data_IF_745631459758
#
_entry.id   IF_745631459758
#
_cell.length_a   1.000
_cell.length_b   1.000
_cell.length_c   1.000
_cell.angle_alpha   90.00
_cell.angle_beta   90.00
_cell.angle_gamma   90.00
#
_symmetry.space_group_name_H-M   'P 1'
#
loop_
_entity.id
_entity.type
_entity.pdbx_description
1 polymer ?
#
# COMPACT_ATOMS: atom_id res chain seq x y z
N UNK A 1 0.47 -15.85 -13.61
CA UNK A 1 -0.78 -16.50 -13.26
C UNK A 1 -0.67 -17.34 -11.66
N UNK A 2 0.38 -18.51 -12.39
CA UNK A 2 0.40 -19.75 -11.18
C UNK A 2 1.51 -19.24 -9.68
N UNK A 3 1.71 -18.14 -9.56
CA UNK A 3 2.28 -17.34 -8.86
C UNK A 3 1.22 -16.46 -7.89
N UNK A 4 0.51 -16.42 -8.17
CA UNK A 4 -0.91 -15.83 -7.45
C UNK A 4 -1.76 -16.42 -6.70
N UNK A 5 -1.66 -17.64 -7.59
CA UNK A 5 -2.31 -18.93 -6.76
C UNK A 5 -1.61 -19.28 -5.96
N UNK A 6 -0.06 -19.67 -5.84
CA UNK A 6 0.79 -20.29 -4.79
C UNK A 6 0.70 -19.48 -3.84
N UNK A 7 1.05 -18.09 -3.68
CA UNK A 7 0.25 -17.25 -2.80
C UNK A 7 -1.06 -17.10 -2.02
N UNK A 8 -2.14 -16.92 -3.29
CA UNK A 8 -3.28 -16.89 -2.50
C UNK A 8 -3.36 -18.24 -1.59
N UNK A 9 -2.96 -19.52 -2.59
CA UNK A 9 -2.98 -20.86 -1.56
C UNK A 9 -2.27 -20.82 -0.07
N UNK A 10 -1.58 -20.05 0.10
CA UNK A 10 -0.42 -20.11 1.23
C UNK A 10 -1.63 -19.15 2.10
N UNK A 11 -2.28 -17.81 1.35
CA UNK A 11 -3.31 -17.18 1.84
C UNK A 11 -4.46 -18.00 2.35
N UNK A 12 -4.80 -19.17 1.73
CA UNK A 12 -6.21 -19.59 1.80
C UNK A 12 -5.81 -20.83 3.20
N UNK A 13 -4.73 -21.22 3.29
CA UNK A 13 -4.43 -22.16 4.45
C UNK A 13 -4.41 -21.75 5.63
N UNK A 14 -3.76 -20.44 5.33
CA UNK A 14 -3.63 -19.56 6.98
C UNK A 14 -5.59 -19.35 7.09
N UNK A 15 -6.23 -18.95 6.83
CA UNK A 15 -7.76 -18.64 6.34
C UNK A 15 -8.84 -19.75 6.68
N UNK A 16 -8.14 -20.77 6.40
CA UNK A 16 -8.94 -22.34 6.79
C UNK A 16 -8.76 -22.85 8.57
N UNK A 17 -7.59 -22.56 8.78
CA UNK A 17 -7.36 -23.13 10.38
C UNK A 17 -7.98 -22.36 11.41
N UNK A 18 -8.74 -21.28 11.63
CA UNK A 18 -10.08 -20.52 12.47
C UNK A 18 -11.00 -21.04 12.25
N UNK A 19 -12.06 -22.22 12.80
CA UNK A 19 -12.91 -22.77 12.71
C UNK A 19 -13.18 -23.47 13.82
N UNK A 20 -13.72 -22.42 15.01
CA UNK A 20 -14.72 -23.89 16.01
C UNK A 20 -15.75 -23.08 16.39
N UNK A 21 -17.14 -24.15 16.85
CA UNK A 21 -18.27 -24.12 16.94
C UNK A 21 -18.70 -23.42 18.09
N UNK A 22 -20.12 -23.27 18.20
CA UNK A 22 -21.41 -23.29 19.19
C UNK A 22 -22.24 -21.94 19.48
N UNK A 23 -23.54 -21.28 19.87
CA UNK A 23 -24.57 -21.89 19.30
C UNK A 23 -26.14 -20.94 20.31
N UNK A 24 -26.73 -20.35 19.73
CA UNK A 24 -27.63 -19.91 20.90
C UNK A 24 -27.73 -18.46 21.19
N UNK A 25 -28.98 -17.83 21.36
CA UNK A 25 -29.94 -17.34 20.51
C UNK A 25 -30.79 -16.47 21.21
N UNK A 26 -31.94 -15.66 20.43
CA UNK A 26 -33.02 -14.50 20.29
C UNK A 26 -32.70 -13.73 20.97
N UNK A 27 -33.41 -12.42 20.92
CA UNK A 27 -34.05 -11.51 19.74
C UNK A 27 -34.90 -10.29 20.62
N UNK A 28 -35.61 -9.08 20.37
CA UNK A 28 -34.87 -7.76 20.34
C UNK A 28 -36.42 -6.51 20.92
N UNK A 29 -35.19 -5.20 20.82
CA UNK A 29 -36.84 -4.41 20.67
C UNK A 29 -35.99 -2.77 20.82
N UNK A 30 -36.04 -1.97 19.55
CA UNK A 30 -36.80 -1.10 18.63
C UNK A 30 -36.89 0.27 20.26
N UNK A 31 -36.89 1.59 19.66
CA UNK A 31 -37.65 2.32 19.50
C UNK A 31 -36.65 3.79 18.72
N UNK A 32 -37.20 4.55 17.89
CA UNK A 32 -37.83 5.72 17.72
C UNK A 32 -36.75 6.90 17.77
N UNK A 33 -36.18 8.11 16.83
CA UNK A 33 -37.04 9.04 16.00
C UNK A 33 -37.21 10.16 16.70
N UNK A 34 -36.79 11.43 16.00
CA UNK A 34 -37.50 12.74 16.19
C UNK A 34 -36.55 13.32 15.98
N UNK A 35 -36.85 14.78 14.97
CA UNK A 35 -36.36 15.38 13.82
C UNK A 35 -35.83 16.79 14.45
N UNK A 36 -34.97 16.99 13.16
CA UNK A 36 -34.22 18.45 12.80
C UNK A 36 -34.45 19.87 13.19
N UNK A 37 -33.55 20.50 13.31
CA UNK A 37 -33.50 22.01 12.83
C UNK A 37 -32.08 22.43 12.35
N UNK A 38 -31.63 23.45 11.82
CA UNK A 38 -30.55 24.32 10.83
C UNK A 38 -29.92 24.93 11.82
N UNK A 39 -28.32 24.45 11.58
CA UNK A 39 -27.53 26.25 11.72
C UNK A 39 -26.10 26.45 11.62
N UNK A 40 -25.72 27.22 11.06
CA UNK A 40 -23.58 27.29 9.96
C UNK A 40 -23.13 28.00 10.53
N UNK A 41 -21.55 27.01 10.04
CA UNK A 41 -20.70 27.74 9.76
C UNK A 41 -19.31 27.87 10.99
N UNK A 42 -18.16 27.39 10.63
CA UNK A 42 -17.40 27.99 10.72
C UNK A 42 -16.20 27.48 11.97
N UNK A 43 -15.20 26.59 12.36
CA UNK A 43 -13.94 26.75 13.06
C UNK A 43 -12.88 25.95 12.39
N UNK A 44 -11.72 26.51 12.43
CA UNK A 44 -10.53 25.48 11.90
C UNK A 44 -9.97 25.23 13.48
N UNK A 45 -9.08 24.23 13.37
CA UNK A 45 -8.22 23.75 14.48
C UNK A 45 -6.70 23.07 13.79
N UNK A 46 -5.77 23.55 14.75
CA UNK A 46 -4.07 23.32 14.34
C UNK A 46 -3.99 22.28 14.92
N UNK A 47 -3.03 21.55 15.26
CA UNK A 47 -2.54 20.13 16.40
C UNK A 47 -0.98 20.07 16.37
N UNK A 48 -0.07 20.43 17.07
CA UNK A 48 0.91 20.11 17.38
C UNK A 48 1.56 18.94 17.95
N UNK A 49 2.55 17.82 17.58
CA UNK A 49 2.37 16.05 17.76
C UNK A 49 2.97 15.69 18.39
N UNK A 50 3.17 14.81 19.42
CA UNK A 50 4.02 13.39 20.31
C UNK A 50 3.43 12.28 20.10
N UNK A 51 4.51 11.25 20.16
CA UNK A 51 4.50 9.97 19.64
C UNK A 51 3.98 8.52 20.44
N UNK A 52 3.89 7.30 19.98
CA UNK A 52 4.12 6.35 20.17
C UNK A 52 3.19 5.14 20.70
N UNK A 53 3.45 3.70 20.22
CA UNK A 53 2.67 2.40 21.27
C UNK A 53 1.62 1.36 19.91
N UNK A 54 2.08 0.30 19.80
CA UNK A 54 0.32 -0.36 19.17
C UNK A 54 -0.01 -2.00 19.55
N UNK A 55 -1.34 -2.69 19.16
CA UNK A 55 -1.17 -3.52 19.62
C UNK A 55 -2.22 -4.18 18.41
N UNK A 56 -2.33 -5.59 18.47
CA UNK A 56 -3.14 -6.60 17.15
C UNK A 56 -4.43 -7.76 17.80
N UNK A 57 -4.99 -7.92 16.24
CA UNK A 57 -5.81 -8.93 16.56
C UNK A 57 -6.58 -8.70 15.84
N UNK A 58 -6.57 -10.50 15.01
CA UNK A 58 -7.04 -10.78 13.54
C UNK A 58 -9.01 -10.85 13.68
N UNK A 59 -9.64 -10.34 13.05
CA UNK A 59 -11.01 -10.61 13.06
C UNK A 59 -11.93 -10.88 11.46
N UNK A 60 -12.10 -12.40 11.38
CA UNK A 60 -13.02 -12.80 10.30
C UNK A 60 -14.24 -12.01 10.28
N UNK A 61 -14.80 -11.43 9.44
CA UNK A 61 -16.25 -11.09 8.90
C UNK A 61 -17.26 -12.17 8.78
N UNK A 62 -17.44 -12.63 10.18
CA UNK A 62 -18.75 -14.46 9.59
C UNK A 62 -20.05 -13.25 10.17
N UNK A 63 -20.97 -13.80 9.21
CA UNK A 63 -22.17 -12.68 9.23
C UNK A 63 -22.92 -13.65 10.98
N UNK A 64 -22.67 -12.94 12.04
CA UNK A 64 -23.45 -13.35 13.42
C UNK A 64 -22.84 -12.28 13.95
N UNK A 65 -24.13 -11.28 15.01
CA UNK A 65 -23.74 -10.06 15.86
C UNK A 65 -23.01 -10.93 17.36
N UNK A 66 -22.16 -10.22 17.71
CA UNK A 66 -21.84 -10.06 18.98
C UNK A 66 -21.50 -8.94 20.01
N UNK A 67 -22.58 -8.69 21.02
CA UNK A 67 -22.49 -7.42 22.22
C UNK A 67 -21.06 -7.40 22.68
N UNK A 68 -20.71 -6.17 23.11
CA UNK A 68 -20.11 -5.99 24.33
C UNK A 68 -20.19 -6.35 25.54
N UNK A 69 -19.02 -6.32 26.62
CA UNK A 69 -18.63 -7.21 27.82
C UNK A 69 -17.45 -6.05 28.20
N UNK A 70 -17.58 -5.25 29.08
CA UNK A 70 -16.22 -4.54 29.71
C UNK A 70 -15.96 -5.61 30.63
N UNK A 71 -14.48 -5.45 31.00
CA UNK A 71 -13.52 -6.09 31.56
C UNK A 71 -12.28 -4.92 32.13
N UNK A 72 -12.31 -5.07 33.44
CA UNK A 72 -11.94 -4.21 34.30
C UNK A 72 -9.92 -4.15 34.05
N UNK A 73 -9.24 -3.01 34.35
CA UNK A 73 -7.95 -2.91 34.00
C UNK A 73 -7.39 -3.50 34.85
N UNK A 74 -6.84 -4.44 34.54
CA UNK A 74 -5.23 -5.01 35.55
C UNK A 74 -4.21 -4.32 34.64
N UNK A 75 -3.19 -4.34 35.57
CA UNK A 75 -2.00 -3.53 35.11
C UNK A 75 -0.98 -4.95 34.46
N UNK A 76 -0.81 -4.73 33.25
CA UNK A 76 0.08 -5.74 32.31
C UNK A 76 1.05 -5.19 32.09
N UNK A 77 2.29 -5.59 32.86
CA UNK A 77 3.52 -5.42 32.13
C UNK A 77 3.84 -5.73 30.74
N UNK A 78 4.10 -5.11 29.69
CA UNK A 78 4.53 -5.46 28.62
C UNK A 78 5.99 -5.84 28.27
N UNK A 79 5.94 -7.54 28.15
CA UNK A 79 6.98 -8.27 27.60
C UNK A 79 6.76 -8.42 26.21
N UNK A 80 7.18 -7.29 25.44
CA UNK A 80 7.19 -7.13 23.62
C UNK A 80 7.76 -8.07 23.35
N UNK A 81 6.89 -9.21 22.55
CA UNK A 81 7.60 -10.00 21.72
C UNK A 81 8.27 -9.55 20.37
N UNK A 82 8.94 -9.16 20.84
CA UNK A 82 10.38 -9.07 20.02
C UNK A 82 10.31 -10.47 18.83
N UNK A 83 10.48 -10.09 17.91
CA UNK A 83 10.83 -11.32 16.70
C UNK A 83 12.45 -11.18 17.06
N UNK A 84 12.95 -12.40 17.36
CA UNK A 84 14.34 -12.71 17.17
C UNK A 84 14.78 -12.72 15.76
N UNK A 85 15.56 -11.51 15.10
CA UNK A 85 15.70 -11.69 13.77
C UNK A 85 17.07 -11.01 14.24
N UNK A 86 18.06 -11.96 13.70
CA UNK A 86 19.46 -11.89 13.09
C UNK A 86 19.67 -11.50 12.17
N UNK A 87 20.64 -10.17 11.82
CA UNK A 87 20.78 -9.79 10.34
C UNK A 87 22.55 -10.43 10.55
N UNK A 88 22.30 -10.76 9.35
CA UNK A 88 24.41 -11.77 9.00
C UNK A 88 25.11 -11.50 8.27
N UNK A 89 24.01 -10.97 7.50
CA UNK A 89 24.93 -10.15 6.04
C UNK A 89 24.21 -8.58 5.54
N UNK A 90 25.21 -8.23 5.26
CA UNK A 90 24.80 -6.28 4.47
C UNK A 90 25.40 -6.06 3.50
N UNK A 91 25.04 -5.99 2.21
CA UNK A 91 25.73 -5.81 0.94
C UNK A 91 24.63 -4.72 0.22
N UNK A 92 25.66 -4.45 -1.36
CA UNK A 92 24.73 -3.61 -1.86
C UNK A 92 25.05 -4.55 -3.31
N UNK A 93 23.94 -4.65 -3.71
CA UNK A 93 23.67 -5.26 -5.27
C UNK A 93 24.08 -4.11 -6.51
N UNK A 94 25.16 -4.79 -7.39
CA UNK A 94 25.37 -3.66 -7.78
C UNK A 94 24.70 -4.09 -9.62
N UNK A 95 24.37 -3.30 -10.79
CA UNK A 95 24.27 -3.16 -12.11
C UNK A 95 25.70 -4.53 -12.45
N UNK A 96 25.61 -5.32 -13.18
CA UNK A 96 26.82 -6.03 -14.08
C UNK A 96 27.49 -5.24 -14.69
N UNK A 97 26.78 -4.15 -15.75
CA UNK A 97 27.35 -3.33 -16.46
C UNK A 97 26.56 -1.85 -16.36
N UNK A 98 27.84 -0.85 -16.12
CA UNK A 98 27.65 0.46 -15.73
C UNK A 98 26.27 1.07 -16.57
N UNK A 99 25.96 2.16 -15.87
CA UNK A 99 24.94 3.11 -16.45
C UNK A 99 25.54 3.77 -17.27
N UNK A 100 25.09 3.94 -18.95
CA UNK A 100 25.32 4.93 -19.78
C UNK A 100 25.30 6.19 -19.28
N UNK A 101 26.48 7.40 -19.43
CA UNK A 101 26.58 8.67 -19.07
C UNK A 101 25.64 9.61 -19.25
N UNK A 102 24.27 9.29 -20.72
CA UNK A 102 23.59 9.88 -20.77
C UNK A 102 22.38 9.75 -20.07
N UNK A 103 22.42 7.85 -19.10
CA UNK A 103 21.27 7.93 -17.89
C UNK A 103 21.59 8.04 -16.84
N UNK A 104 22.62 8.86 -16.34
CA UNK A 104 23.04 9.17 -15.00
C UNK A 104 21.94 9.83 -14.02
N UNK A 105 20.76 10.69 -14.89
CA UNK A 105 20.54 11.51 -13.91
C UNK A 105 18.59 10.82 -14.80
N UNK A 106 18.07 9.98 -13.58
CA UNK A 106 16.78 10.23 -13.95
C UNK A 106 15.66 11.28 -13.90
N UNK A 107 15.12 11.92 -14.45
CA UNK A 107 14.23 13.15 -13.75
C UNK A 107 12.73 12.73 -13.06
N UNK A 108 12.19 12.69 -12.40
CA UNK A 108 11.01 12.62 -11.79
C UNK A 108 10.14 13.74 -12.41
N UNK A 109 8.53 12.80 -12.77
CA UNK A 109 7.44 13.50 -13.28
C UNK A 109 7.13 14.47 -11.82
N UNK A 110 6.20 15.36 -12.32
CA UNK A 110 5.29 16.40 -11.64
C UNK A 110 4.29 15.10 -10.77
N UNK A 111 3.82 13.98 -11.19
CA UNK A 111 3.16 13.29 -10.23
C UNK A 111 4.26 13.03 -8.90
N UNK A 112 5.28 12.48 -9.41
CA UNK A 112 6.40 11.86 -8.73
C UNK A 112 6.83 13.14 -7.36
N UNK A 113 7.09 13.99 -7.81
CA UNK A 113 7.62 15.27 -7.35
C UNK A 113 5.98 15.57 -5.82
N UNK A 114 4.74 15.40 -6.52
CA UNK A 114 3.70 15.48 -5.51
C UNK A 114 3.57 14.36 -4.87
N UNK A 115 4.40 13.31 -4.99
CA UNK A 115 4.40 11.94 -4.26
C UNK A 115 5.08 12.04 -2.90
N UNK A 116 4.28 11.64 -1.88
CA UNK A 116 4.77 12.05 -0.07
C UNK A 116 6.54 11.51 -0.31
N UNK A 117 7.41 11.85 0.38
CA UNK A 117 8.58 11.13 0.75
C UNK A 117 8.79 9.98 1.72
N UNK A 118 8.02 9.28 1.05
CA UNK A 118 8.44 7.82 2.43
C UNK A 118 8.66 6.78 1.46
N UNK A 119 9.11 5.06 2.42
CA UNK A 119 9.47 4.26 1.42
C UNK A 119 8.08 2.92 1.80
N UNK A 120 7.54 3.03 0.91
CA UNK A 120 6.63 1.87 1.15
C UNK A 120 7.12 0.35 1.62
N UNK A 121 6.62 -0.38 2.07
CA UNK A 121 6.84 -1.59 2.78
C UNK A 121 5.95 -2.58 2.22
N UNK A 122 6.60 -3.67 1.43
CA UNK A 122 6.13 -5.20 1.12
C UNK A 122 6.88 -6.22 1.89
N UNK A 123 6.01 -7.34 2.20
CA UNK A 123 6.75 -8.57 2.57
C UNK A 123 5.91 -9.82 1.47
N UNK A 124 6.90 -10.62 1.24
CA UNK A 124 6.03 -12.03 0.89
C UNK A 124 6.85 -13.17 1.50
N UNK A 125 5.96 -13.92 1.91
CA UNK A 125 6.19 -15.06 2.20
C UNK A 125 6.18 -16.27 1.42
N UNK A 126 7.27 -17.50 1.42
CA UNK A 126 7.72 -18.31 0.66
C UNK A 126 7.98 -19.60 1.16
N UNK A 127 7.34 -20.76 1.73
CA UNK A 127 7.16 -21.69 2.43
C UNK A 127 8.30 -22.80 2.07
N UNK A 128 9.40 -23.51 2.74
CA UNK A 128 10.24 -24.17 1.73
C UNK A 128 9.56 -26.02 1.40
N UNK A 129 9.18 -25.85 -0.30
CA UNK A 129 8.37 -26.97 -0.67
C UNK A 129 9.69 -28.21 -0.31
N UNK A 130 10.67 -28.30 -0.55
CA UNK A 130 11.73 -29.21 -0.37
C UNK A 130 12.24 -29.67 0.80
N UNK A 131 11.67 -30.76 1.21
CA UNK A 131 11.81 -31.46 2.42
C UNK A 131 12.66 -32.36 2.50
N UNK A 132 13.53 -32.18 1.62
CA UNK A 132 14.32 -33.32 1.35
C UNK A 132 16.09 -32.93 1.41
N UNK A 133 16.33 -31.50 1.88
CA UNK A 133 17.65 -30.86 1.81
C UNK A 133 17.35 -30.25 3.14
N UNK A 134 18.78 -30.06 4.21
CA UNK A 134 19.07 -29.07 4.67
C UNK A 134 18.71 -27.63 4.52
N UNK A 135 17.77 -27.21 5.40
CA UNK A 135 17.23 -26.06 5.40
C UNK A 135 18.14 -25.26 5.31
N UNK A 136 19.04 -24.93 6.01
CA UNK A 136 20.29 -24.04 5.74
C UNK A 136 21.19 -23.77 4.23
N UNK A 137 21.29 -25.30 3.72
CA UNK A 137 22.06 -25.54 2.57
C UNK A 137 21.27 -24.76 1.11
N UNK A 138 20.05 -25.02 1.67
CA UNK A 138 18.36 -24.57 0.88
C UNK A 138 18.52 -23.15 0.59
N UNK A 139 18.47 -22.07 1.62
CA UNK A 139 18.30 -21.18 2.03
C UNK A 139 19.90 -20.57 1.39
N UNK A 140 20.56 -20.86 1.98
CA UNK A 140 21.59 -20.37 1.05
C UNK A 140 21.65 -20.27 -0.60
N UNK A 141 21.53 -21.19 -1.10
CA UNK A 141 21.52 -21.64 -2.37
C UNK A 141 20.71 -20.53 -2.86
N UNK A 142 19.26 -20.96 -2.39
CA UNK A 142 18.11 -19.41 -2.88
C UNK A 142 18.80 -18.02 -2.65
N UNK A 143 19.58 -17.30 -1.32
CA UNK A 143 19.74 -16.57 -1.58
C UNK A 143 21.14 -15.69 -2.44
N UNK A 144 22.04 -16.50 -2.48
CA UNK A 144 22.98 -16.30 -3.82
C UNK A 144 21.91 -16.29 -4.82
N UNK A 145 21.01 -17.04 -5.63
CA UNK A 145 20.54 -16.98 -6.59
C UNK A 145 19.66 -15.62 -6.71
N UNK A 146 18.84 -15.24 -5.46
CA UNK A 146 18.25 -13.82 -5.55
C UNK A 146 18.98 -12.72 -6.30
N UNK A 147 19.94 -12.94 -5.26
CA UNK A 147 21.61 -11.84 -5.58
C UNK A 147 21.18 -11.49 -7.23
N UNK A 148 22.13 -12.86 -7.48
CA UNK A 148 22.50 -13.20 -9.40
C UNK A 148 21.52 -12.17 -10.18
N UNK A 149 20.03 -12.81 -9.95
CA UNK A 149 19.06 -12.62 -10.75
C UNK A 149 18.59 -11.14 -10.14
N UNK A 150 18.71 -11.23 -9.54
CA UNK A 150 19.11 -9.29 -9.15
C UNK A 150 19.49 -8.70 -10.23
N UNK A 151 20.62 -8.56 -9.75
CA UNK A 151 21.74 -7.79 -10.81
C UNK A 151 21.71 -8.22 -12.00
N UNK A 152 21.03 -9.11 -12.68
CA UNK A 152 20.73 -9.20 -13.78
C UNK A 152 20.00 -8.19 -14.46
N UNK A 153 19.00 -7.87 -13.69
CA UNK A 153 17.96 -7.08 -14.02
C UNK A 153 18.60 -5.21 -13.97
N UNK A 154 19.22 -5.11 -13.03
CA UNK A 154 19.39 -4.09 -12.84
C UNK A 154 19.72 -2.78 -14.22
N UNK A 155 20.80 -2.98 -14.84
CA UNK A 155 20.99 -2.41 -16.03
C UNK A 155 19.44 -2.07 -16.89
N UNK A 156 18.64 -2.81 -16.80
CA UNK A 156 17.05 -2.42 -17.21
C UNK A 156 16.91 -1.25 -16.46
N UNK A 157 16.44 -1.94 -15.03
CA UNK A 157 16.09 -0.88 -13.83
C UNK A 157 16.93 0.20 -13.11
N UNK A 158 17.91 0.85 -13.73
CA UNK A 158 18.79 1.07 -12.98
C UNK A 158 18.74 2.83 -12.93
N UNK A 159 17.47 3.15 -12.67
CA UNK A 159 16.93 4.40 -11.84
C UNK A 159 17.01 3.62 -10.12
N UNK A 160 16.37 2.23 -9.56
CA UNK A 160 16.30 1.61 -8.97
C UNK A 160 17.79 1.40 -8.05
N UNK A 161 18.83 1.31 -9.01
CA UNK A 161 20.36 1.45 -8.18
C UNK A 161 21.09 2.49 -7.92
N UNK A 162 20.53 3.92 -7.93
CA UNK A 162 20.80 5.22 -8.09
C UNK A 162 20.08 5.37 -6.34
N UNK A 163 20.48 6.52 -5.95
CA UNK A 163 19.71 7.15 -4.87
C UNK A 163 18.81 8.18 -5.51
N UNK A 164 18.33 8.67 -4.24
CA UNK A 164 16.96 9.89 -4.23
C UNK A 164 17.88 11.11 -4.01
N UNK A 165 18.29 12.04 -4.94
CA UNK A 165 18.78 13.36 -4.62
C UNK A 165 18.06 14.76 -4.08
N UNK A 166 17.13 14.68 -4.80
CA UNK A 166 16.28 15.79 -4.21
C UNK A 166 14.35 15.56 -5.29
N UNK A 167 13.59 16.60 -4.96
CA UNK A 167 12.62 16.14 -5.23
C UNK A 167 12.50 16.00 -6.56
N UNK A 168 13.21 16.23 -7.23
CA UNK A 168 13.34 16.82 -9.13
C UNK A 168 13.96 15.15 -9.90
N UNK A 169 15.03 14.88 -9.45
CA UNK A 169 15.78 13.48 -9.76
C UNK A 169 16.18 12.59 -8.43
N UNK A 170 16.93 11.58 -9.30
CA UNK A 170 17.50 10.56 -8.73
C UNK A 170 18.51 10.15 -9.45
N UNK A 171 19.95 10.24 -8.85
CA UNK A 171 21.45 10.08 -9.56
C UNK A 171 21.28 8.73 -9.72
N UNK A 172 21.77 8.02 -10.92
CA UNK A 172 21.91 6.85 -11.09
C UNK A 172 23.14 6.37 -11.26
N UNK A 173 24.03 6.25 -9.83
CA UNK A 173 25.39 6.48 -9.95
C UNK A 173 25.80 4.68 -9.75
N UNK A 174 25.23 3.52 -9.83
CA UNK A 174 25.59 2.04 -9.46
C UNK A 174 26.02 2.42 -8.13
N UNK A 175 25.37 2.83 -7.44
CA UNK A 175 25.73 2.50 -5.97
C UNK A 175 25.09 1.00 -5.47
N UNK A 176 24.43 0.83 -6.00
CA UNK A 176 23.30 -0.57 -6.20
C UNK A 176 22.03 -0.29 -5.19
N UNK A 177 21.47 -1.73 -5.01
CA UNK A 177 20.33 -2.14 -4.01
C UNK A 177 20.53 -2.40 -2.46
N UNK A 178 20.63 -1.93 -1.65
CA UNK A 178 20.89 -2.06 -0.43
C UNK A 178 20.12 -3.35 0.15
N UNK A 179 21.27 -4.71 0.43
CA UNK A 179 20.37 -5.76 0.51
C UNK A 179 20.95 -6.12 1.81
N UNK A 180 19.56 -6.81 2.73
CA UNK A 180 20.47 -7.65 3.77
C UNK A 180 20.41 -9.39 4.03
N UNK A 181 20.45 -9.48 4.72
CA UNK A 181 20.54 -11.19 4.98
C UNK A 181 20.23 -11.43 6.00
N UNK A 182 19.00 -12.13 6.90
CA UNK A 182 18.75 -12.50 8.50
C UNK A 182 18.04 -13.60 8.60
N UNK A 183 18.85 -14.23 9.37
CA UNK A 183 17.64 -15.57 10.37
C UNK A 183 16.77 -15.11 11.20
N UNK A 184 15.90 -15.44 11.05
CA UNK A 184 14.63 -15.96 11.67
C UNK A 184 14.64 -17.05 12.49
N UNK A 185 14.19 -17.40 14.38
CA UNK A 185 14.51 -17.82 14.96
C UNK A 185 13.00 -18.97 15.35
N UNK A 186 12.49 -18.52 14.45
CA UNK A 186 11.14 -19.29 14.33
C UNK A 186 10.92 -20.52 13.16
N UNK A 187 10.17 -21.04 12.48
CA UNK A 187 9.68 -21.60 11.37
C UNK A 187 8.65 -20.92 11.06
N UNK A 188 8.11 -20.76 9.77
CA UNK A 188 7.69 -19.76 8.91
C UNK A 188 5.79 -20.05 9.06
N UNK A 189 5.79 -21.27 9.63
CA UNK A 189 4.37 -22.03 9.94
C UNK A 189 3.50 -21.15 11.31
N UNK A 190 4.57 -21.51 12.05
CA UNK A 190 4.13 -20.83 13.38
C UNK A 190 4.77 -19.14 13.48
N UNK A 191 5.09 -18.48 12.37
CA UNK A 191 5.30 -16.87 12.47
C UNK A 191 3.74 -16.61 11.84
N UNK A 192 3.18 -17.74 10.81
CA UNK A 192 2.43 -17.11 10.24
C UNK A 192 1.00 -17.58 10.52
N UNK A 193 1.19 -18.62 11.98
CA UNK A 193 -0.05 -18.81 12.73
C UNK A 193 -0.90 -17.80 13.17
N UNK A 194 0.04 -16.67 14.20
CA UNK A 194 -0.56 -15.29 14.75
C UNK A 194 0.25 -14.27 14.58
N UNK A 195 0.44 -13.86 13.27
CA UNK A 195 1.24 -13.14 13.07
C UNK A 195 0.50 -11.40 13.61
N UNK A 196 0.93 -10.93 14.40
CA UNK A 196 0.04 -9.39 14.55
C UNK A 196 1.81 -8.26 13.45
N UNK A 197 1.00 -7.22 12.95
CA UNK A 197 2.29 -6.02 12.55
C UNK A 197 3.32 -6.05 13.26
N UNK A 198 3.59 -5.73 14.25
CA UNK A 198 4.91 -5.11 14.99
C UNK A 198 5.32 -6.63 14.78
N UNK A 199 5.35 -8.15 14.73
CA UNK A 199 6.08 -8.96 14.30
C UNK A 199 6.52 -8.96 12.94
N UNK A 200 5.57 -8.83 12.15
CA UNK A 200 5.65 -8.34 10.42
C UNK A 200 6.46 -7.58 10.21
N UNK A 201 6.11 -6.55 11.09
CA UNK A 201 7.42 -4.74 10.72
C UNK A 201 8.61 -5.23 11.43
N UNK A 202 8.75 -6.35 12.00
CA UNK A 202 10.32 -6.77 13.13
C UNK A 202 10.96 -7.50 11.56
N UNK A 203 10.69 -7.84 10.83
CA UNK A 203 11.04 -8.07 9.78
C UNK A 203 11.47 -7.45 8.56
N UNK A 204 10.63 -6.17 8.41
CA UNK A 204 11.63 -5.12 7.14
C UNK A 204 12.77 -4.43 7.77
N UNK A 205 13.52 -3.76 7.03
CA UNK A 205 14.36 -3.07 7.11
C UNK A 205 14.53 -2.06 8.27
N UNK A 206 15.16 -2.18 8.60
CA UNK A 206 15.04 -1.29 10.09
C UNK A 206 15.77 0.16 9.70
N UNK A 207 17.05 0.38 8.53
CA UNK A 207 17.92 1.07 8.89
C UNK A 207 18.14 1.96 7.23
N UNK A 208 17.80 1.43 5.81
CA UNK A 208 18.21 2.03 4.91
C UNK A 208 16.86 3.24 4.52
N UNK A 209 15.43 3.44 5.34
CA UNK A 209 14.61 3.70 5.20
C UNK A 209 13.92 4.91 6.27
N UNK A 210 14.90 5.32 7.28
CA UNK A 210 14.06 6.11 8.27
C UNK A 210 15.15 7.13 8.88
N UNK A 211 15.74 7.95 7.46
CA UNK A 211 16.21 9.76 7.61
C UNK A 211 14.54 9.99 7.30
N UNK A 212 14.20 11.54 7.94
CA UNK A 212 13.11 12.36 7.92
C UNK A 212 12.84 12.88 6.06
N UNK A 213 14.21 12.54 5.43
CA UNK A 213 13.84 12.63 4.01
C UNK A 213 14.36 11.60 3.24
N UNK A 214 14.13 11.11 1.96
CA UNK A 214 14.81 9.91 1.07
C UNK A 214 16.01 10.95 0.59
N UNK A 215 16.61 11.96 0.79
CA UNK A 215 17.46 12.34 0.19
C UNK A 215 18.78 11.81 0.86
N UNK A 216 19.66 11.42 -0.18
CA UNK A 216 20.95 10.55 0.01
C UNK A 216 20.92 9.07 0.00
N UNK A 217 19.43 8.73 0.51
CA UNK A 217 18.98 7.25 0.66
C UNK A 217 19.15 6.37 -1.30
N UNK A 218 19.26 5.25 -0.72
CA UNK A 218 18.59 3.94 -1.69
C UNK A 218 17.56 4.20 -2.38
N UNK A 219 17.45 4.39 -3.38
CA UNK A 219 15.99 3.93 -3.91
C UNK A 219 15.31 3.21 -3.57
N UNK A 220 15.78 1.42 -3.26
CA UNK A 220 14.91 0.72 -2.73
C UNK A 220 15.88 -0.27 -1.79
N UNK A 221 15.27 -0.83 -0.46
CA UNK A 221 15.95 -1.55 0.06
C UNK A 221 15.17 -3.18 -0.14
N UNK A 222 15.89 -4.49 0.50
CA UNK A 222 15.95 -5.63 0.30
C UNK A 222 16.60 -6.36 1.50
N UNK A 223 15.21 -7.22 2.65
CA UNK A 223 15.69 -8.04 3.34
C UNK A 223 15.42 -9.61 3.15
N UNK A 224 16.16 -10.47 2.55
CA UNK A 224 16.02 -11.75 2.85
C UNK A 224 15.72 -12.45 4.09
N UNK A 225 14.75 -12.61 5.14
CA UNK A 225 14.75 -13.20 6.16
C UNK A 225 14.36 -14.81 5.82
N UNK A 226 15.34 -15.42 6.50
CA UNK A 226 15.45 -16.73 6.26
C UNK A 226 15.06 -17.57 7.37
N UNK A 227 14.14 -18.30 7.31
CA UNK A 227 13.42 -19.03 8.81
C UNK A 227 14.04 -20.16 8.73
N UNK A 228 13.86 -20.67 10.67
CA UNK A 228 14.45 -22.38 10.46
C UNK A 228 13.42 -23.33 9.63
N UNK A 229 12.69 -23.76 8.99
CA UNK A 229 11.90 -24.21 8.30
C UNK A 229 12.85 -24.16 6.62
N UNK A 230 13.71 -23.17 6.47
CA UNK A 230 14.35 -22.61 5.21
C UNK A 230 13.10 -21.87 4.34
N UNK A 231 12.08 -21.18 5.06
CA UNK A 231 10.91 -20.93 4.43
C UNK A 231 11.80 -19.12 4.51
N UNK A 232 11.42 -18.65 3.20
CA UNK A 232 11.85 -16.96 3.27
C UNK A 232 10.89 -16.09 3.55
N UNK A 233 11.44 -15.04 3.94
CA UNK A 233 10.15 -13.93 4.12
C UNK A 233 11.30 -12.79 3.40
N UNK A 234 10.36 -12.27 1.93
CA UNK A 234 10.78 -11.25 1.13
C UNK A 234 10.55 -10.06 1.94
N UNK A 235 11.23 -9.08 2.66
CA UNK A 235 10.85 -7.85 2.57
C UNK A 235 11.55 -7.23 1.63
N UNK A 236 10.72 -5.65 0.88
CA UNK A 236 11.12 -4.58 0.25
C UNK A 236 10.68 -3.31 0.74
N UNK A 237 11.62 -2.75 0.77
CA UNK A 237 11.40 -1.07 1.07
C UNK A 237 11.62 -0.20 0.28
N UNK A 238 10.80 0.71 -0.58
CA UNK A 238 10.68 1.11 -2.04
C UNK A 238 10.64 2.78 -1.75
N UNK A 239 11.35 3.60 -2.27
CA UNK A 239 10.96 5.33 -2.06
C UNK A 239 9.33 5.75 -3.25
N UNK A 240 8.70 5.69 -2.29
CA UNK A 240 7.49 6.20 -3.04
C UNK A 240 7.54 7.29 -4.45
N UNK A 241 8.74 7.92 -4.28
CA UNK A 241 9.13 9.30 -5.01
C UNK A 241 9.09 8.71 -6.86
N UNK A 242 9.29 7.11 -6.86
CA UNK A 242 9.53 6.67 -8.46
C UNK A 242 8.54 5.45 -8.34
N UNK A 243 8.10 4.89 -7.47
CA UNK A 243 7.56 3.74 -7.44
C UNK A 243 5.97 3.78 -6.68
N UNK A 244 5.08 3.55 -8.12
CA UNK A 244 3.52 3.08 -7.60
C UNK A 244 3.65 1.62 -7.20
N UNK A 245 2.47 1.29 -7.08
CA UNK A 245 2.19 0.12 -7.22
C UNK A 245 2.21 -1.12 -8.66
N UNK A 246 2.30 -0.17 -9.96
CA UNK A 246 2.58 -1.11 -11.09
C UNK A 246 3.70 -1.30 -11.67
N UNK A 247 5.09 0.06 -10.99
CA UNK A 247 6.03 -0.20 -11.19
C UNK A 247 6.80 -1.21 -10.28
N UNK A 248 6.64 -1.16 -9.25
CA UNK A 248 6.99 -2.50 -8.56
C UNK A 248 6.52 -3.87 -9.00
N UNK A 249 4.70 -3.91 -9.44
CA UNK A 249 4.70 -5.12 -9.60
C UNK A 249 5.89 -5.31 -11.11
N UNK A 250 5.78 -4.33 -11.93
CA UNK A 250 6.60 -4.26 -12.99
C UNK A 250 8.37 -4.85 -12.72
N UNK A 251 8.85 -4.53 -11.67
CA UNK A 251 10.00 -5.02 -11.13
C UNK A 251 10.17 -6.34 -10.79
N UNK A 252 9.18 -6.64 -9.46
CA UNK A 252 9.04 -7.68 -9.25
C UNK A 252 8.61 -9.54 -10.41
N UNK A 253 8.03 -8.43 -11.30
CA UNK A 253 7.82 -9.58 -12.33
C UNK A 253 8.44 -9.40 -13.21
N UNK A 254 9.78 -8.65 -13.82
CA UNK A 254 11.08 -8.63 -14.29
C UNK A 254 11.80 -9.82 -13.41
N UNK A 255 12.22 -9.44 -11.85
CA UNK A 255 12.88 -10.15 -10.99
C UNK A 255 12.56 -11.47 -10.44
N UNK A 256 11.63 -11.82 -10.90
CA UNK A 256 11.19 -13.66 -10.84
C UNK A 256 10.90 -14.10 -12.19
N UNK A 257 11.11 -13.66 -13.38
CA UNK A 257 11.02 -13.59 -15.21
C UNK A 257 12.87 -14.59 -15.13
N UNK A 258 14.01 -13.30 -14.23
CA UNK A 258 15.15 -13.26 -14.51
C UNK A 258 15.53 -14.75 -13.10
N UNK A 259 14.98 -14.89 -12.29
CA UNK A 259 15.00 -15.95 -11.21
C UNK A 259 14.79 -17.11 -11.82
N UNK A 260 13.88 -17.18 -12.83
CA UNK A 260 13.20 -18.78 -13.00
C UNK A 260 14.11 -18.87 -14.52
N UNK A 261 15.05 -18.25 -14.87
CA UNK A 261 15.46 -18.18 -16.31
C UNK A 261 14.58 -18.33 -17.41
N UNK A 262 13.59 -16.99 -17.30
CA UNK A 262 12.45 -17.32 -18.35
C UNK A 262 13.47 -16.54 -19.64
N UNK A 263 12.82 -17.06 -20.73
CA UNK A 263 13.14 -15.93 -21.77
C UNK A 263 12.42 -14.91 -22.19
N UNK A 264 11.35 -14.65 -21.16
CA UNK A 264 10.49 -13.61 -21.00
C UNK A 264 11.32 -12.42 -20.61
N UNK A 265 11.35 -11.35 -21.67
CA UNK A 265 12.26 -9.95 -21.20
C UNK A 265 11.52 -9.12 -20.94
N UNK A 266 11.24 -8.47 -19.65
CA UNK A 266 10.33 -7.19 -19.46
C UNK A 266 11.05 -5.92 -19.21
N UNK A 267 10.81 -4.99 -20.24
CA UNK A 267 11.86 -3.78 -20.49
C UNK A 267 10.80 -2.75 -20.04
N UNK A 268 11.30 -2.03 -18.96
CA UNK A 268 10.63 -0.86 -18.45
C UNK A 268 10.85 0.50 -19.43
N UNK A 269 9.56 1.37 -19.59
CA UNK A 269 9.55 2.41 -20.02
C UNK A 269 9.79 3.80 -19.18
N UNK A 270 10.71 4.53 -19.84
CA UNK A 270 10.92 5.60 -19.00
C UNK A 270 10.57 7.26 -19.44
N UNK A 271 9.22 7.27 -19.82
CA UNK A 271 7.99 8.22 -20.72
C UNK A 271 7.58 9.04 -19.80
N UNK A 272 7.22 8.88 -18.23
CA UNK A 272 6.78 9.56 -16.99
C UNK A 272 6.96 10.76 -17.63
N UNK A 273 8.23 11.79 -17.07
CA UNK A 273 8.29 12.95 -17.01
C UNK A 273 8.47 13.67 -18.17
N UNK A 274 8.52 13.06 -19.40
CA UNK A 274 8.00 13.16 -21.04
C UNK A 274 6.20 13.90 -20.81
N UNK A 275 5.85 12.69 -20.76
CA UNK A 275 3.90 13.28 -20.55
C UNK A 275 3.87 13.90 -19.52
N UNK A 276 4.95 14.00 -18.45
CA UNK A 276 4.08 14.77 -17.32
C UNK A 276 5.49 15.54 -16.56
N UNK A 277 5.59 16.59 -17.09
CA UNK A 277 7.38 17.15 -17.03
C UNK A 277 6.95 17.70 -15.44
N UNK A 278 8.16 17.94 -14.83
CA UNK A 278 8.42 18.47 -13.66
C UNK A 278 8.46 19.61 -13.61
N UNK A 279 7.72 20.61 -12.44
CA UNK A 279 7.54 21.87 -12.49
C UNK A 279 8.87 22.44 -11.42
N UNK A 280 10.05 23.13 -11.29
CA UNK A 280 10.76 23.62 -10.83
C UNK A 280 10.30 24.62 -9.61
N UNK A 281 9.32 24.94 -9.91
CA UNK A 281 8.62 26.02 -8.96
C UNK A 281 7.78 25.68 -7.91
N UNK A 282 7.67 23.84 -8.28
CA UNK A 282 7.19 23.27 -6.91
C UNK A 282 7.47 23.21 -5.87
N UNK A 283 7.33 23.95 -5.09
CA UNK A 283 8.19 23.84 -3.62
C UNK A 283 7.55 22.81 -2.87
N UNK A 284 8.51 21.98 -2.48
CA UNK A 284 8.43 20.65 -1.67
C UNK A 284 7.30 20.96 -0.14
N UNK A 285 6.01 20.68 -0.47
CA UNK A 285 5.30 20.73 0.14
C UNK A 285 4.42 19.89 0.85
N UNK A 286 5.12 18.52 0.25
CA UNK A 286 4.87 17.16 1.53
C UNK A 286 5.82 17.38 2.84
N UNK A 287 5.13 17.90 4.27
CA UNK A 287 6.19 17.79 5.20
C UNK A 287 6.06 15.93 5.49
N UNK A 288 7.37 15.72 5.15
CA UNK A 288 8.09 14.33 5.66
C UNK A 288 6.90 13.56 6.96
N UNK A 289 5.93 14.51 7.48
CA UNK A 289 5.47 13.78 8.66
C UNK A 289 4.01 13.43 8.39
N UNK A 290 3.88 12.30 7.64
CA UNK A 290 3.04 11.27 8.30
C UNK A 290 3.36 10.63 9.64
N UNK A 291 3.61 11.74 10.69
CA UNK A 291 3.70 11.04 11.81
C UNK A 291 2.46 10.93 12.65
N UNK A 292 1.77 9.76 12.90
CA UNK A 292 0.96 9.21 13.19
C UNK A 292 1.24 9.27 15.04
N UNK A 293 0.17 10.33 15.37
CA UNK A 293 0.50 10.92 16.92
C UNK A 293 -0.17 10.11 17.58
N UNK A 294 -1.06 8.82 17.61
CA UNK A 294 -1.85 8.05 17.88
C UNK A 294 -1.07 6.16 17.81
N UNK A 295 -1.51 5.75 19.07
CA UNK A 295 -1.62 4.31 18.67
C UNK A 295 -2.47 3.52 17.51
N UNK A 296 -2.30 3.72 15.87
CA UNK A 296 -3.06 3.05 15.29
C UNK A 296 -2.83 1.45 15.18
N UNK A 297 -3.93 0.90 15.78
CA UNK A 297 -3.92 -0.55 15.50
C UNK A 297 -4.61 -1.02 13.64
N UNK A 298 -3.43 -2.02 13.34
CA UNK A 298 -4.03 -2.35 11.71
C UNK A 298 -4.61 -3.77 11.83
N UNK A 299 -5.46 -3.75 10.72
CA UNK A 299 -6.31 -5.08 11.03
C UNK A 299 -6.24 -5.34 9.83
N UNK A 300 -5.98 -6.61 9.27
CA UNK A 300 -6.71 -7.62 7.67
C UNK A 300 -8.06 -8.05 8.10
N UNK A 301 -8.96 -7.23 7.08
CA UNK A 301 -10.10 -7.90 7.15
C UNK A 301 -10.10 -8.37 5.75
N UNK A 302 -10.54 -9.78 5.94
CA UNK A 302 -10.62 -10.69 4.93
C UNK A 302 -11.75 -11.03 4.24
N UNK A 303 -12.80 -10.54 2.61
CA UNK A 303 -13.45 -10.77 2.17
C UNK A 303 -13.43 -12.45 1.70
N UNK A 304 -13.97 -13.17 1.87
CA UNK A 304 -13.81 -14.69 1.62
C UNK A 304 -15.50 -14.07 -0.07
N UNK A 305 -14.68 -15.28 -0.68
CA UNK A 305 -15.91 -15.35 -1.54
C UNK A 305 -17.40 -15.63 -1.96
N UNK A 306 -17.98 -15.58 -0.64
CA UNK A 306 -19.25 -15.57 -0.38
C UNK A 306 -19.74 -14.24 0.31
N UNK A 307 -18.99 -13.75 0.80
CA UNK A 307 -19.04 -12.33 1.28
C UNK A 307 -19.04 -10.81 -0.33
N UNK A 308 -17.58 -11.59 -0.74
CA UNK A 308 -18.35 -10.86 -2.25
C UNK A 308 -18.84 -11.36 -3.10
N UNK A 309 -19.55 -12.11 -3.42
CA UNK A 309 -21.04 -12.22 -3.82
C UNK A 309 -22.08 -11.33 -3.60
N UNK A 310 -22.39 -11.71 -2.18
CA UNK A 310 -23.39 -11.18 -1.36
C UNK A 310 -22.83 -9.57 -1.65
N UNK A 311 -21.78 -8.87 -1.73
CA UNK A 311 -21.39 -7.90 -1.75
C UNK A 311 -21.71 -6.92 -3.29
N UNK A 312 -21.41 -8.15 -4.57
CA UNK A 312 -21.44 -7.83 -6.05
C UNK A 312 -23.04 -7.89 -6.01
N UNK A 313 -23.71 -8.54 -5.29
CA UNK A 313 -25.36 -8.49 -5.70
C UNK A 313 -25.87 -7.47 -5.20
N UNK A 314 -25.48 -6.25 -4.15
CA UNK A 314 -25.98 -4.95 -3.81
C UNK A 314 -26.05 -3.98 -5.25
N UNK A 315 -27.05 -3.98 -5.00
CA UNK A 315 -27.41 -2.23 -5.73
C UNK A 315 -26.71 -1.29 -5.77
N UNK A 316 -26.31 -0.20 -6.48
CA UNK A 316 -25.55 0.86 -6.80
C UNK A 316 -25.99 2.06 -7.31
N UNK A 317 -26.77 3.07 -6.40
CA UNK A 317 -27.37 4.43 -6.83
C UNK A 317 -26.22 5.25 -7.59
N UNK A 318 -25.87 5.01 -8.99
CA UNK A 318 -25.00 5.89 -9.76
C UNK A 318 -26.04 5.94 -11.26
N UNK A 319 -26.19 7.89 -11.43
CA UNK A 319 -26.51 8.20 -12.33
C UNK A 319 -25.57 7.61 -13.87
N UNK A 320 -24.57 6.80 -13.45
CA UNK A 320 -23.54 6.69 -14.87
C UNK A 320 -23.83 5.45 -15.06
N UNK A 321 -24.63 4.25 -14.71
CA UNK A 321 -24.35 2.81 -14.44
C UNK A 321 -25.11 1.75 -14.00
N UNK A 322 -26.33 0.75 -14.41
CA UNK A 322 -27.07 0.14 -13.47
C UNK A 322 -26.05 -1.68 -13.17
N UNK A 323 -24.82 -1.29 -14.11
CA UNK A 323 -24.11 -2.21 -13.40
C UNK A 323 -23.34 -2.55 -12.01
N UNK A 324 -23.39 -3.99 -11.66
CA UNK A 324 -23.15 -4.21 -10.38
C UNK A 324 -21.79 -3.80 -9.84
N UNK A 325 -21.25 -3.62 -8.66
CA UNK A 325 -19.96 -3.01 -8.20
C UNK A 325 -19.23 -3.97 -8.66
N UNK A 326 -17.85 -3.28 -8.74
CA UNK A 326 -16.83 -4.38 -9.11
C UNK A 326 -16.48 -4.68 -7.41
N UNK A 327 -15.92 -5.90 -7.30
CA UNK A 327 -15.30 -5.94 -6.40
C UNK A 327 -14.28 -4.98 -5.23
N UNK A 328 -13.63 -4.04 -5.70
CA UNK A 328 -12.75 -3.18 -4.86
C UNK A 328 -13.99 -2.27 -5.01
N UNK A 329 -14.85 -1.71 -5.92
CA UNK A 329 -15.95 -0.58 -5.25
C UNK A 329 -16.62 -1.28 -4.14
N UNK A 330 -16.95 -2.63 -4.13
CA UNK A 330 -17.93 -2.82 -3.14
C UNK A 330 -17.45 -3.23 -1.65
N UNK A 331 -15.88 -3.37 -1.97
CA UNK A 331 -15.18 -4.06 -0.69
C UNK A 331 -14.77 -2.69 -0.22
N UNK A 332 -14.07 -1.41 -0.80
CA UNK A 332 -13.84 -0.08 -0.24
C UNK A 332 -15.11 0.39 0.25
N UNK A 333 -16.32 0.24 -0.48
CA UNK A 333 -17.03 1.37 0.05
C UNK A 333 -17.80 0.76 1.51
N UNK A 334 -17.53 -0.79 1.79
CA UNK A 334 -17.46 -1.26 3.20
C UNK A 334 -16.98 -1.10 4.03
N UNK A 335 -15.78 -0.65 3.68
CA UNK A 335 -14.42 -0.06 4.94
C UNK A 335 -14.58 1.27 4.99
N UNK A 336 -14.83 1.96 3.90
CA UNK A 336 -15.60 3.69 4.05
C UNK A 336 -16.53 3.84 5.02
N UNK A 337 -17.94 3.06 4.43
CA UNK A 337 -19.34 2.81 5.46
C UNK A 337 -18.72 2.69 7.20
N UNK A 338 -18.04 1.57 7.48
CA UNK A 338 -17.35 1.52 8.80
C UNK A 338 -16.75 2.54 9.42
N UNK A 339 -15.99 3.26 8.81
CA UNK A 339 -14.62 3.98 9.30
C UNK A 339 -15.70 5.47 9.29
N UNK A 340 -16.71 5.49 8.36
CA UNK A 340 -17.55 6.89 8.47
C UNK A 340 -18.21 6.89 9.74
N UNK A 341 -19.36 5.33 9.97
CA UNK A 341 -19.73 5.31 11.59
C UNK A 341 -19.09 5.28 12.40
N UNK A 342 -17.48 4.93 12.39
CA UNK A 342 -16.94 5.15 13.50
C UNK A 342 -16.78 6.10 13.80
N UNK A 343 -16.28 7.06 13.05
CA UNK A 343 -15.97 8.65 13.01
C UNK A 343 -16.91 9.38 13.64
N UNK A 344 -18.11 8.99 13.39
CA UNK A 344 -19.49 10.02 13.59
C UNK A 344 -19.78 9.68 15.21
N UNK A 345 -19.23 8.25 15.61
CA UNK A 345 -19.25 8.03 17.00
C UNK A 345 -18.23 9.35 17.81
N UNK A 346 -16.90 9.36 17.33
CA UNK A 346 -15.78 9.77 18.32
C UNK A 346 -16.23 11.26 17.84
N UNK A 347 -17.02 11.96 17.02
CA UNK A 347 -17.19 13.41 16.94
C UNK A 347 -18.25 13.37 16.42
N UNK A 348 -19.30 14.26 16.64
CA UNK A 348 -20.27 14.68 15.78
C UNK A 348 -20.02 15.73 14.46
N UNK A 349 -20.20 15.29 13.36
CA UNK A 349 -20.21 15.69 12.31
C UNK A 349 -21.65 16.79 11.80
N UNK A 350 -21.41 17.74 11.33
CA UNK A 350 -22.67 18.71 10.96
C UNK A 350 -23.30 17.72 9.87
N UNK A 351 -24.16 18.24 9.39
CA UNK A 351 -24.50 18.06 8.00
C UNK A 351 -24.33 18.19 6.78
N UNK A 352 -23.46 18.93 6.95
CA UNK A 352 -22.45 19.51 5.41
C UNK A 352 -20.68 19.02 5.85
N UNK A 353 -20.69 18.33 6.79
CA UNK A 353 -19.15 17.50 6.94
C UNK A 353 -19.26 16.61 6.01
N UNK A 354 -18.27 16.33 4.59
CA UNK A 354 -18.35 14.99 4.28
C UNK A 354 -17.72 13.74 4.88
N UNK A 355 -18.05 12.71 4.72
CA UNK A 355 -16.95 11.56 5.22
C UNK A 355 -16.23 11.34 3.18
N UNK A 356 -15.01 11.71 3.38
CA UNK A 356 -14.13 11.69 2.08
C UNK A 356 -13.33 10.37 1.89
N UNK A 357 -13.20 9.58 0.88
CA UNK A 357 -12.42 8.67 0.68
C UNK A 357 -11.50 8.79 -0.48
N UNK A 358 -10.46 8.49 -0.89
CA UNK A 358 -9.46 9.29 -1.80
C UNK A 358 -8.89 7.57 -2.72
N UNK A 359 -9.58 6.74 -3.37
CA UNK A 359 -9.17 5.82 -4.68
C UNK A 359 -8.10 5.95 -5.28
N UNK A 360 -6.75 5.81 -4.88
CA UNK A 360 -6.00 5.95 -5.86
C UNK A 360 -6.07 4.92 -7.17
N UNK A 361 -5.98 5.49 -8.21
CA UNK A 361 -6.21 5.42 -9.97
C UNK A 361 -5.19 5.29 -10.33
N UNK A 362 -5.07 4.48 -11.35
CA UNK A 362 -3.73 4.08 -12.08
C UNK A 362 -4.14 4.41 -13.22
N UNK A 363 -3.39 5.82 -13.90
CA UNK A 363 -3.90 6.74 -15.15
C UNK A 363 -3.70 5.91 -16.41
N UNK A 364 -2.47 4.73 -16.63
CA UNK A 364 -1.57 4.23 -17.51
C UNK A 364 -3.15 3.88 -18.85
N UNK A 365 -4.00 3.11 -18.26
CA UNK A 365 -4.86 2.33 -19.09
C UNK A 365 -5.59 3.41 -19.74
N UNK A 366 -5.91 4.36 -18.92
CA UNK A 366 -7.19 5.43 -18.91
C UNK A 366 -6.86 6.53 -19.97
N UNK A 367 -5.71 6.70 -20.00
CA UNK A 367 -5.14 7.73 -21.09
C UNK A 367 -5.21 7.31 -22.04
N UNK A 368 -5.50 8.42 -23.07
CA UNK A 368 -5.81 8.30 -24.82
C UNK A 368 -4.37 8.82 -25.66
N UNK A 369 -3.56 8.86 -26.34
CA UNK A 369 -3.07 6.75 -26.10
C UNK A 369 -3.19 6.75 -25.06
N UNK A 370 -3.02 5.54 -24.53
CA UNK A 370 -2.70 4.56 -23.57
C UNK A 370 -1.14 4.72 -23.17
N UNK A 371 -1.08 4.75 -22.01
CA UNK A 371 0.60 4.80 -21.82
C UNK A 371 1.09 3.14 -21.29
N UNK A 372 2.17 3.32 -21.46
CA UNK A 372 2.62 1.84 -21.51
C UNK A 372 2.72 1.10 -20.34
N UNK A 373 2.03 -0.12 -19.97
CA UNK A 373 2.33 -0.77 -18.81
C UNK A 373 3.58 -0.77 -17.95
N UNK A 374 4.64 -1.25 -19.08
CA UNK A 374 5.66 -1.21 -18.32
C UNK A 374 6.02 0.23 -18.09
N UNK A 375 5.70 1.74 -17.72
CA UNK A 375 6.12 2.93 -17.57
C UNK A 375 6.85 3.02 -15.83
N UNK A 376 7.86 3.51 -15.83
CA UNK A 376 8.11 3.65 -14.49
C UNK A 376 7.94 4.72 -14.31
N UNK A 377 7.77 4.69 -12.69
CA UNK A 377 7.13 6.02 -11.87
C UNK A 377 5.87 6.32 -11.73
N UNK A 378 5.53 7.45 -10.58
CA UNK A 378 4.33 7.21 -10.41
C UNK A 378 3.49 7.82 -11.40
N UNK A 379 2.22 7.10 -11.54
CA UNK A 379 1.22 7.67 -13.10
C UNK A 379 -0.10 6.87 -12.44
N UNK A 380 -0.15 7.63 -11.59
CA UNK A 380 -1.19 7.88 -10.45
C UNK A 380 -1.50 8.79 -10.26
N UNK A 381 -3.25 8.97 -9.73
CA UNK A 381 -3.63 10.28 -9.12
C UNK A 381 -5.19 10.05 -8.20
N UNK A 382 -5.18 10.46 -6.91
CA UNK A 382 -6.64 10.31 -6.15
C UNK A 382 -7.58 10.95 -6.99
N UNK A 383 -9.02 10.39 -6.72
CA UNK A 383 -9.99 10.62 -7.17
C UNK A 383 -10.73 10.40 -5.59
N UNK A 384 -11.57 11.64 -5.58
CA UNK A 384 -12.02 12.11 -4.13
C UNK A 384 -13.76 11.67 -4.78
N UNK A 385 -13.94 10.93 -3.66
CA UNK A 385 -15.88 10.15 -3.00
C UNK A 385 -15.68 10.93 -2.40
N UNK A 386 -17.17 11.48 -2.02
CA UNK A 386 -17.93 12.45 -0.92
C UNK A 386 -19.03 11.31 -0.71
N UNK A 387 -19.21 11.59 1.08
CA UNK A 387 -20.81 11.32 1.19
C UNK A 387 -21.02 12.22 2.58
N UNK A 388 -21.92 12.69 2.37
CA UNK A 388 -22.66 13.62 3.67
C UNK A 388 -23.62 12.83 4.27
N UNK A 389 -23.60 12.82 5.77
CA UNK A 389 -24.30 12.52 6.61
C UNK A 389 -25.69 12.38 6.34
N UNK A 390 -26.29 13.94 5.07
CA UNK A 390 -27.62 14.04 5.01
C UNK A 390 -28.10 13.21 4.32
N UNK A 391 -26.65 12.38 3.01
CA UNK A 391 -26.96 11.55 2.18
C UNK A 391 -27.31 10.20 2.56
N UNK A 392 -27.77 9.94 3.79
CA UNK A 392 -27.41 8.19 4.50
C UNK A 392 -26.47 7.80 4.14
N UNK A 393 -25.86 7.23 5.26
CA UNK A 393 -24.23 6.62 5.27
C UNK A 393 -24.76 4.98 4.70
N UNK A 394 -25.90 5.14 3.33
CA UNK A 394 -25.93 3.72 3.20
C UNK A 394 -24.93 3.40 2.07
N UNK A 395 -25.04 1.70 1.94
CA UNK A 395 -23.90 1.54 1.31
C UNK A 395 -23.86 1.37 -0.22
N UNK A 396 -25.30 1.38 -1.08
CA UNK A 396 -25.49 1.59 -2.53
C UNK A 396 -25.03 3.06 -2.97
N UNK A 397 -25.70 3.75 -1.99
CA UNK A 397 -24.98 5.39 -1.92
C UNK A 397 -23.48 5.62 -2.39
N UNK A 398 -22.78 5.16 -1.16
CA UNK A 398 -20.98 5.50 -1.32
C UNK A 398 -20.52 4.64 -2.34
N UNK A 399 -21.13 3.45 -2.47
CA UNK A 399 -20.89 2.45 -4.16
C UNK A 399 -20.37 3.44 -5.11
N UNK A 400 -22.24 3.91 -5.60
CA UNK A 400 -22.29 5.27 -6.35
C UNK A 400 -21.59 6.27 -6.46
N UNK A 401 -20.69 6.98 -5.48
CA UNK A 401 -20.19 8.15 -5.49
C UNK A 401 -18.16 7.62 -5.25
N UNK A 402 -18.32 6.41 -4.97
CA UNK A 402 -16.63 5.85 -5.42
C UNK A 402 -16.57 5.15 -6.95
N UNK A 403 -17.68 5.10 -7.32
CA UNK A 403 -17.52 4.89 -8.59
C UNK A 403 -17.62 5.73 -9.58
N UNK A 404 -18.37 6.92 -9.15
CA UNK A 404 -18.32 8.33 -10.30
C UNK A 404 -16.55 8.66 -9.93
N UNK A 405 -16.63 8.90 -8.88
CA UNK A 405 -15.19 9.69 -8.98
C UNK A 405 -14.10 8.98 -9.18
N UNK A 406 -13.60 7.70 -9.30
CA UNK A 406 -13.20 6.92 -10.17
C UNK A 406 -13.41 6.63 -11.87
N UNK A 407 -14.55 7.06 -12.34
CA UNK A 407 -15.29 7.22 -13.65
C UNK A 407 -14.17 8.44 -14.37
N UNK A 408 -14.39 9.64 -13.43
CA UNK A 408 -14.22 11.04 -13.61
C UNK A 408 -12.84 11.04 -13.94
N UNK A 409 -11.99 9.90 -13.53
CA UNK A 409 -10.51 9.89 -14.33
C UNK A 409 -10.11 9.25 -15.31
N UNK A 410 -11.18 10.08 -16.25
CA UNK A 410 -10.71 9.48 -17.61
C UNK A 410 -9.64 9.91 -18.88
N UNK A 411 -9.63 9.76 -19.72
CA UNK A 411 -8.70 10.88 -21.32
C UNK A 411 -8.70 12.34 -20.99
N UNK A 412 -9.77 12.71 -20.91
CA UNK A 412 -10.01 14.08 -20.69
C UNK A 412 -9.31 14.61 -19.77
N UNK A 413 -9.67 13.85 -18.33
CA UNK A 413 -8.84 14.33 -17.52
C UNK A 413 -7.33 14.14 -16.98
N UNK A 414 -7.03 13.40 -17.82
CA UNK A 414 -5.52 13.07 -17.77
C UNK A 414 -4.94 14.06 -18.87
N UNK A 415 -5.65 14.02 -19.87
CA UNK A 415 -5.09 15.43 -20.99
C UNK A 415 -4.73 16.77 -20.30
N UNK A 416 -5.59 16.93 -19.36
CA UNK A 416 -5.07 18.56 -18.25
C UNK A 416 -4.23 18.21 -17.29
N UNK A 417 -3.65 17.16 -17.76
CA UNK A 417 -2.22 16.86 -16.69
C UNK A 417 -1.36 16.71 -17.63
N UNK A 418 -1.44 16.57 -18.44
CA UNK A 418 0.00 16.28 -19.75
C UNK A 418 0.80 17.62 -19.85
N UNK A 419 2.29 17.08 -19.96
CA UNK A 419 2.58 18.90 -20.74
C UNK A 419 2.50 19.91 -19.51
N UNK A 420 3.61 20.68 -20.00
CA UNK A 420 3.57 22.27 -19.01
C UNK A 420 2.58 22.72 -18.47
N UNK A 421 1.20 22.75 -19.32
CA UNK A 421 0.10 23.40 -19.04
C UNK A 421 -0.56 22.21 -18.15
N UNK A 422 -0.17 21.01 -17.93
CA UNK A 422 -0.61 20.27 -16.77
C UNK A 422 -0.16 21.17 -15.34
N UNK A 423 0.68 21.63 -15.22
CA UNK A 423 1.38 22.75 -13.67
C UNK A 423 0.09 23.01 -13.26
N UNK A 424 -0.86 23.84 -14.31
CA UNK A 424 -1.65 24.38 -13.65
C UNK A 424 -2.63 23.54 -12.74
N UNK A 425 -3.19 22.37 -13.37
CA UNK A 425 -3.88 21.43 -12.81
C UNK A 425 -3.52 20.43 -11.49
N UNK A 426 -2.16 20.42 -11.52
CA UNK A 426 -1.54 20.32 -10.13
C UNK A 426 -1.50 21.40 -9.45
N UNK A 427 -1.58 22.31 -9.37
CA UNK A 427 -1.36 23.50 -8.57
C UNK A 427 -2.82 24.13 -7.98
N UNK A 428 -3.75 23.46 -8.99
CA UNK A 428 -5.46 23.47 -8.16
C UNK A 428 -5.41 22.62 -7.32
N UNK A 429 -5.19 21.35 -7.69
CA UNK A 429 -5.25 20.20 -7.01
C UNK A 429 -4.60 20.33 -5.30
N UNK A 430 -3.52 20.75 -5.37
CA UNK A 430 -2.40 21.13 -4.05
C UNK A 430 -3.58 22.31 -3.42
N UNK A 431 -3.66 23.24 -4.03
CA UNK A 431 -4.95 24.26 -3.27
C UNK A 431 -5.89 24.01 -2.86
N UNK A 432 -6.37 22.53 -3.22
CA UNK A 432 -7.98 21.98 -2.83
C UNK A 432 -7.37 21.18 -1.88
N UNK A 433 -6.33 20.83 -1.59
CA UNK A 433 -5.51 19.54 -0.47
C UNK A 433 -5.14 20.43 0.73
N UNK A 434 -4.76 21.64 0.70
CA UNK A 434 -3.97 22.46 1.74
C UNK A 434 -5.37 23.17 2.19
N UNK A 435 -5.13 22.89 3.43
CA UNK A 435 -6.54 23.71 4.73
C UNK A 435 -6.27 25.12 4.52
N UNK A 436 -7.17 25.74 4.14
CA UNK A 436 -7.34 27.32 4.18
C UNK A 436 -6.75 27.34 5.18
N UNK A 437 -5.54 28.43 5.22
CA UNK A 437 -4.90 29.45 6.52
C UNK A 437 -5.87 30.22 7.36
#
# INVERSE_FOLDING_TARGET
>A
MKWLFSAHKATKCFLHSRRYHLYNGFCPRKFLAFNLVKWSKSKQMQFIPLYSGHYYSTTTINSTESSHGLVNSETIENDHKKVDVEIFSRETIKPPSPTPNHLRTFNLSIIDQNMYDVYIPFILFFPNINKASVAADVAMKRSKHLKESLAEILPRFYPLAGKVMDNFHIECNDEGIYYTEARVNHTLTDFLGDPDDETVRGLMLQSCCIGQSSIGNYVIGIQVNIFKCGGIGLSVSVSHKIVDGQTFYIFMKAWTAAARRSSITISPSFVASQIFPNNPSLEYSAPSKLLATKMLCTKRIVFDSTALALLKAQPVTSASSSQPPTRTVATTAVVWKAVANAASKVRPFGPKSPHVIFPVVNLRKRASPPIPKESIGNIINAAAAFCFPASHLDLPTMMGELRESIAKMDSNYIETMKGEKGHETYNEIQKKTKPSD
#
